data_IF_892469349581
#
_entry.id   IF_892469349581
#
_cell.length_a   1.000
_cell.length_b   1.000
_cell.length_c   1.000
_cell.angle_alpha   90.00
_cell.angle_beta   90.00
_cell.angle_gamma   90.00
#
_symmetry.space_group_name_H-M   'P 1'
#
loop_
_entity.id
_entity.type
_entity.pdbx_description
1 polymer ?
#
# COMPACT_ATOMS: atom_id res chain seq x y z
N UNK A 1 -50.34 17.62 11.72
CA UNK A 1 -49.44 16.96 10.33
C UNK A 1 -49.08 17.89 10.06
N UNK A 2 -48.12 18.74 10.02
CA UNK A 2 -47.60 19.64 9.22
C UNK A 2 -46.51 21.00 10.00
N UNK A 3 -45.74 20.98 10.53
CA UNK A 3 -44.38 21.70 11.01
C UNK A 3 -43.19 20.97 11.03
N UNK A 4 -42.34 20.74 10.46
CA UNK A 4 -41.41 20.25 11.22
C UNK A 4 -40.27 20.72 9.86
N UNK A 5 -39.55 21.36 8.84
CA UNK A 5 -38.32 21.08 7.93
C UNK A 5 -37.78 22.48 7.51
N UNK A 6 -37.44 23.39 8.52
CA UNK A 6 -36.57 24.81 8.40
C UNK A 6 -35.93 24.41 9.55
N UNK A 7 -34.66 23.57 9.65
CA UNK A 7 -33.44 23.38 10.64
C UNK A 7 -32.28 22.83 9.80
N UNK A 8 -31.60 23.32 9.21
CA UNK A 8 -30.81 22.42 8.71
C UNK A 8 -29.65 23.89 7.76
N UNK A 9 -29.77 24.47 7.65
CA UNK A 9 -28.76 25.21 6.67
C UNK A 9 -28.41 26.52 7.78
N UNK A 10 -27.86 26.58 8.67
CA UNK A 10 -26.93 27.81 9.49
C UNK A 10 -26.24 27.32 10.44
N UNK A 11 -24.64 26.29 10.20
CA UNK A 11 -23.82 26.05 10.96
C UNK A 11 -22.52 25.73 9.56
N UNK A 12 -22.71 27.06 8.42
CA UNK A 12 -21.39 27.55 7.64
C UNK A 12 -20.87 29.07 7.94
N UNK A 13 -21.00 29.45 9.07
CA UNK A 13 -21.09 31.19 9.63
C UNK A 13 -19.67 31.16 10.92
N UNK A 14 -18.36 31.35 10.29
CA UNK A 14 -17.87 31.83 11.16
C UNK A 14 -16.28 31.02 10.78
N UNK A 15 -15.72 31.22 9.51
CA UNK A 15 -14.47 30.79 9.34
C UNK A 15 -14.14 31.56 7.97
N UNK A 16 -14.11 33.02 7.72
CA UNK A 16 -13.55 33.35 6.88
C UNK A 16 -11.69 33.45 6.95
N UNK A 17 -11.35 32.27 6.99
CA UNK A 17 -9.95 32.35 6.77
C UNK A 17 -9.30 32.62 5.44
N UNK A 18 -8.29 33.03 5.31
CA UNK A 18 -7.50 33.96 3.73
C UNK A 18 -7.52 32.27 3.20
N UNK A 19 -8.48 31.60 2.43
CA UNK A 19 -8.02 30.74 1.67
C UNK A 19 -6.90 30.72 0.96
N UNK A 20 -5.60 30.05 1.01
CA UNK A 20 -4.53 30.27 0.14
C UNK A 20 -5.11 30.02 -1.18
N UNK A 21 -4.65 30.81 -1.91
CA UNK A 21 -5.01 31.13 -3.85
C UNK A 21 -5.08 29.31 -4.36
N UNK A 22 -5.88 28.85 -3.94
CA UNK A 22 -5.81 27.07 -4.41
C UNK A 22 -5.82 27.26 -5.97
N UNK A 23 -6.44 27.87 -6.54
CA UNK A 23 -6.51 28.10 -8.50
C UNK A 23 -5.49 28.09 -8.81
N UNK A 24 -3.88 28.93 -8.47
CA UNK A 24 -2.46 28.56 -8.87
C UNK A 24 -2.38 27.29 -9.23
N UNK A 25 -2.83 26.50 -7.93
CA UNK A 25 -2.69 25.30 -8.05
C UNK A 25 -3.41 24.24 -9.23
N UNK A 26 -4.30 24.62 -9.34
CA UNK A 26 -5.47 23.22 -10.19
C UNK A 26 -5.73 24.25 -11.46
N UNK A 27 -6.23 23.11 -12.58
CA UNK A 27 -6.78 23.48 -13.53
C UNK A 27 -7.95 23.45 -13.90
N UNK A 28 -8.65 24.22 -14.74
CA UNK A 28 -9.94 23.97 -14.98
C UNK A 28 -10.53 22.54 -15.01
N UNK A 29 -11.46 22.07 -14.56
CA UNK A 29 -12.38 20.71 -13.93
C UNK A 29 -11.41 19.45 -13.36
N UNK A 30 -10.08 19.85 -12.65
CA UNK A 30 -9.36 18.95 -11.98
C UNK A 30 -10.36 18.63 -10.99
N UNK A 31 -10.84 17.67 -10.65
CA UNK A 31 -11.25 17.22 -9.00
C UNK A 31 -9.90 17.17 -8.33
N UNK A 32 -10.37 18.34 -6.84
CA UNK A 32 -9.87 18.63 -6.05
C UNK A 32 -10.40 18.65 -4.83
N UNK A 33 -9.57 18.00 -3.34
CA UNK A 33 -10.62 18.86 -2.17
C UNK A 33 -9.20 19.43 -1.15
N UNK A 34 -10.17 20.24 -0.57
CA UNK A 34 -9.30 20.34 0.68
C UNK A 34 -9.30 20.21 1.94
N UNK A 35 -8.32 19.48 2.61
CA UNK A 35 -8.12 19.31 4.14
C UNK A 35 -7.38 20.06 4.87
N UNK A 36 -8.16 20.66 6.11
CA UNK A 36 -8.12 21.38 6.62
C UNK A 36 -6.79 20.89 7.48
N UNK A 37 -5.36 21.61 8.05
CA UNK A 37 -5.03 20.40 9.26
C UNK A 37 -5.16 21.67 10.16
N UNK A 38 -5.37 21.24 11.23
CA UNK A 38 -5.55 21.47 13.00
C UNK A 38 -4.16 21.98 13.38
N UNK A 39 -3.45 22.94 13.63
CA UNK A 39 -2.86 23.47 13.99
C UNK A 39 -2.54 25.03 14.64
N UNK A 40 -1.72 24.77 16.09
CA UNK A 40 -1.43 25.85 17.48
C UNK A 40 -1.64 27.36 16.44
N UNK A 41 -2.72 28.02 15.88
CA UNK A 41 -2.48 29.10 15.57
C UNK A 41 -1.95 29.49 13.82
N UNK A 42 -1.52 28.26 13.26
CA UNK A 42 -0.99 28.08 11.50
C UNK A 42 -2.38 27.98 10.90
N UNK A 43 -2.80 28.02 9.51
CA UNK A 43 -3.32 27.87 8.83
C UNK A 43 -2.67 26.99 7.50
N UNK A 44 -2.89 25.41 8.19
CA UNK A 44 -2.18 24.60 6.96
C UNK A 44 -3.80 24.02 5.81
N UNK A 45 -3.23 23.74 4.75
CA UNK A 45 -4.37 22.96 4.03
C UNK A 45 -3.64 22.18 3.36
N UNK A 46 -4.05 20.63 3.12
CA UNK A 46 -3.89 19.77 2.08
C UNK A 46 -4.57 19.27 0.88
N UNK A 47 -4.05 19.75 0.26
CA UNK A 47 -5.13 19.25 -1.39
C UNK A 47 -4.50 18.19 -1.96
N UNK A 48 -5.95 17.73 -2.24
CA UNK A 48 -6.27 16.56 -2.34
C UNK A 48 -6.76 16.55 -4.21
N UNK A 49 -5.89 16.16 -4.78
CA UNK A 49 -5.87 16.32 -6.23
C UNK A 49 -6.27 14.62 -7.12
N UNK A 50 -7.07 14.54 -7.91
CA UNK A 50 -7.52 13.32 -8.55
C UNK A 50 -7.54 12.34 -7.32
N UNK A 51 -7.87 12.50 -5.94
CA UNK A 51 -7.77 11.24 -4.54
C UNK A 51 -6.68 11.23 -4.33
N UNK A 52 -5.28 12.07 -4.60
CA UNK A 52 -3.99 11.81 -4.56
C UNK A 52 -4.17 12.96 -3.27
N UNK A 53 -3.62 12.65 -2.13
CA UNK A 53 -2.51 13.98 -1.59
C UNK A 53 -1.76 14.97 -2.05
N UNK A 54 -1.86 16.12 -2.44
CA UNK A 54 -0.78 16.25 -3.62
C UNK A 54 0.33 17.77 -2.87
N UNK A 55 -0.26 18.28 -2.70
CA UNK A 55 0.30 19.70 -2.14
C UNK A 55 0.03 20.08 -0.91
N UNK A 56 0.81 20.18 0.37
CA UNK A 56 1.12 20.50 1.53
C UNK A 56 0.94 22.23 1.30
N UNK A 57 0.00 23.07 2.10
CA UNK A 57 0.48 24.43 1.87
C UNK A 57 -0.06 25.04 3.40
N UNK A 58 1.15 25.55 3.75
CA UNK A 58 1.33 26.58 4.89
C UNK A 58 1.39 27.71 4.80
N UNK A 59 0.56 28.39 5.31
CA UNK A 59 0.52 29.54 5.57
C UNK A 59 0.68 30.57 4.17
N UNK A 60 -0.29 29.58 3.62
CA UNK A 60 -0.21 30.34 2.05
C UNK A 60 0.64 29.85 0.81
N UNK A 61 1.55 29.11 1.51
CA UNK A 61 2.94 28.70 0.53
C UNK A 61 2.98 27.19 0.71
N UNK A 62 3.35 26.85 -1.13
CA UNK A 62 3.62 24.97 -0.49
C UNK A 62 4.51 24.91 -0.13
N UNK A 63 4.47 23.60 0.51
CA UNK A 63 5.36 23.07 1.69
C UNK A 63 6.19 22.00 0.28
N UNK A 64 7.48 21.90 0.35
CA UNK A 64 8.41 21.46 -0.52
C UNK A 64 8.82 20.23 0.35
N UNK A 65 9.28 20.36 1.38
CA UNK A 65 10.64 19.22 2.14
C UNK A 65 9.49 18.54 2.89
N UNK A 66 10.16 17.11 2.80
CA UNK A 66 9.28 16.15 3.54
C UNK A 66 9.43 16.57 5.16
N UNK A 67 10.72 16.95 5.79
CA UNK A 67 10.50 17.06 6.85
C UNK A 67 9.83 17.97 7.50
N UNK A 68 9.39 19.19 6.67
CA UNK A 68 8.12 19.79 7.05
C UNK A 68 7.22 19.60 6.88
N UNK A 69 6.82 18.50 6.15
CA UNK A 69 5.88 18.12 5.94
C UNK A 69 5.16 16.73 7.21
N UNK A 70 6.08 16.18 7.58
CA UNK A 70 6.53 15.31 8.56
C UNK A 70 5.95 16.29 9.61
N UNK A 71 6.00 17.45 10.15
CA UNK A 71 6.74 18.07 11.33
C UNK A 71 4.88 18.79 11.55
N UNK A 72 4.40 19.37 9.92
CA UNK A 72 2.77 19.63 9.68
C UNK A 72 2.05 18.83 10.51
N UNK A 73 2.46 17.19 9.61
CA UNK A 73 1.59 16.05 9.55
C UNK A 73 1.24 15.94 11.54
N UNK A 74 2.40 15.69 11.93
CA UNK A 74 2.63 15.73 13.26
C UNK A 74 1.38 16.38 14.34
N UNK A 75 2.09 17.71 14.20
CA UNK A 75 1.47 18.58 15.02
C UNK A 75 -0.12 18.63 14.63
N UNK A 76 -0.47 18.22 13.35
CA UNK A 76 -1.87 18.44 13.07
C UNK A 76 -2.75 16.90 13.92
N UNK A 77 -1.86 15.45 14.28
CA UNK A 77 -2.26 14.51 15.15
C UNK A 77 -1.98 14.93 16.45
N UNK A 78 -0.88 15.78 16.87
CA UNK A 78 -1.40 15.96 18.55
C UNK A 78 -1.97 17.45 18.75
N UNK A 79 -2.64 18.17 17.84
CA UNK A 79 -3.57 19.22 18.12
C UNK A 79 -5.02 18.51 18.03
N UNK A 80 -5.74 17.47 17.22
CA UNK A 80 -6.43 17.16 16.65
C UNK A 80 -6.50 16.39 17.97
N UNK A 81 -5.57 15.05 18.11
CA UNK A 81 -6.13 14.26 19.46
C UNK A 81 -6.22 15.03 21.05
N UNK A 82 -5.89 16.25 21.04
CA UNK A 82 -5.92 17.15 22.28
C UNK A 82 -4.74 16.97 22.92
N UNK A 83 -3.68 15.90 22.43
CA UNK A 83 -2.54 16.31 23.36
C UNK A 83 -2.25 17.22 24.64
N UNK A 84 -1.88 18.52 24.25
CA UNK A 84 -1.36 19.44 25.46
C UNK A 84 -2.62 19.65 26.14
N UNK A 85 -3.68 19.55 25.50
CA UNK A 85 -4.83 19.68 26.83
C UNK A 85 -4.88 18.27 27.87
N UNK A 86 -4.66 17.21 27.06
CA UNK A 86 -4.38 16.17 27.70
C UNK A 86 -3.42 16.08 28.83
N UNK A 87 -2.18 16.43 28.33
CA UNK A 87 -0.67 16.78 29.41
C UNK A 87 -1.33 17.64 30.72
N UNK A 88 -1.49 18.90 30.41
CA UNK A 88 -2.04 19.74 31.23
C UNK A 88 -3.03 19.63 32.05
N UNK A 89 -4.20 18.43 31.61
CA UNK A 89 -5.13 17.79 32.32
C UNK A 89 -4.65 17.35 33.27
N UNK A 90 -3.85 16.15 33.31
CA UNK A 90 -2.91 15.55 33.73
C UNK A 90 -2.29 15.73 34.66
N UNK A 91 -1.79 16.86 34.34
CA UNK A 91 -0.74 17.01 35.37
C UNK A 91 -1.55 18.31 36.54
N UNK A 92 -2.81 18.64 36.17
CA UNK A 92 -3.10 19.22 37.17
C UNK A 92 -3.68 18.86 37.85
N UNK A 93 -4.11 17.38 37.57
CA UNK A 93 -4.75 16.45 38.59
C UNK A 93 -4.16 15.74 39.26
N UNK A 94 -2.76 15.02 38.52
CA UNK A 94 -1.95 14.48 39.62
C UNK A 94 -1.15 15.14 40.85
N UNK A 95 -1.37 17.02 40.65
CA UNK A 95 -1.17 17.67 41.50
C UNK A 95 -1.85 17.92 42.34
N UNK A 96 -3.41 17.94 41.89
CA UNK A 96 -4.35 17.80 43.29
C UNK A 96 -4.42 16.53 44.05
N UNK A 97 -4.30 15.28 43.40
CA UNK A 97 -4.10 13.99 43.70
C UNK A 97 -3.33 14.05 44.75
N UNK A 98 -1.49 14.48 44.67
CA UNK A 98 -0.94 14.78 46.05
C UNK A 98 -1.15 15.34 46.61
N UNK A 99 -1.90 16.81 46.46
CA UNK A 99 -2.31 17.51 47.90
C UNK A 99 -3.21 17.08 48.76
N UNK A 100 -4.46 16.02 48.27
CA UNK A 100 -5.28 15.81 49.05
C UNK A 100 -4.90 14.22 49.63
N UNK A 101 -4.01 13.61 48.30
CA UNK A 101 -3.14 12.51 49.34
C UNK A 101 -2.43 12.84 50.76
N UNK A 102 -1.44 14.11 50.40
CA UNK A 102 -0.45 14.06 51.83
C UNK A 102 -1.70 15.00 52.44
N UNK A 103 -2.55 15.41 52.44
CA UNK A 103 -3.42 15.81 53.69
C UNK A 103 -4.04 15.20 54.57
N UNK A 104 -4.27 13.59 53.45
CA UNK A 104 -4.76 12.03 54.45
C UNK A 104 -4.25 11.48 55.18
N UNK A 105 -2.90 11.40 54.47
CA UNK A 105 -2.38 10.53 54.57
C UNK A 105 -1.68 11.26 56.44
N UNK A 106 -1.52 12.35 56.36
CA UNK A 106 -1.00 12.94 57.80
C UNK A 106 -1.96 13.00 58.85
N UNK A 107 -3.47 12.88 58.28
CA UNK A 107 -4.43 12.68 59.68
C UNK A 107 -4.26 11.11 59.90
N UNK A 108 -4.05 10.17 59.02
CA UNK A 108 -4.35 8.39 59.31
C UNK A 108 -2.63 8.52 60.15
N UNK A 109 -1.85 8.66 59.59
CA UNK A 109 -0.33 8.91 60.23
C UNK A 109 -0.77 8.91 61.75
N UNK A 110 -1.06 10.36 61.67
CA UNK A 110 -1.22 10.86 63.60
C UNK A 110 -2.59 9.79 64.59
N UNK A 111 -3.48 9.61 63.70
CA UNK A 111 -4.44 8.64 64.21
C UNK A 111 -3.58 6.87 64.59
N UNK A 112 -2.62 6.72 64.15
CA UNK A 112 -2.07 5.54 63.78
C UNK A 112 -0.59 5.70 64.40
N UNK A 113 0.17 6.69 64.69
CA UNK A 113 1.19 7.11 65.46
C UNK A 113 1.98 6.83 64.10
N UNK A 114 2.25 6.81 63.01
CA UNK A 114 3.21 6.32 61.85
C UNK A 114 3.73 7.72 61.83
N UNK A 115 3.25 9.12 62.15
CA UNK A 115 4.15 10.14 62.50
C UNK A 115 4.87 10.44 63.38
N UNK A 116 5.12 9.71 64.62
CA UNK A 116 6.05 9.49 65.27
C UNK A 116 7.14 8.51 65.46
N UNK A 117 6.48 7.12 64.83
CA UNK A 117 7.30 6.29 64.61
C UNK A 117 7.06 5.25 63.45
N UNK A 118 8.05 4.46 62.45
CA UNK A 118 8.15 4.06 61.33
C UNK A 118 7.00 2.60 61.57
N UNK A 119 6.41 2.42 60.81
CA UNK A 119 5.50 0.87 60.78
C UNK A 119 6.53 -0.22 59.63
N UNK A 120 7.35 -0.47 60.00
CA UNK A 120 8.40 -1.40 58.31
C UNK A 120 8.04 -2.78 58.48
N UNK A 121 7.95 -3.31 60.14
CA UNK A 121 7.93 -4.97 60.72
C UNK A 121 6.71 -4.53 61.69
N UNK A 122 6.48 -5.63 62.51
CA UNK A 122 5.10 -6.22 63.19
C UNK A 122 5.52 -5.22 64.38
N UNK A 123 7.29 -5.30 64.89
CA UNK A 123 7.20 -4.29 66.15
C UNK A 123 7.35 -3.02 66.13
N UNK A 124 7.71 -2.36 64.93
CA UNK A 124 7.40 -1.07 64.33
C UNK A 124 6.59 -0.10 64.83
N UNK A 125 5.37 -1.42 63.50
CA UNK A 125 4.08 -0.94 63.81
C UNK A 125 3.45 -0.97 65.07
N UNK A 126 3.58 -1.74 65.94
CA UNK A 126 2.66 -2.19 67.53
C UNK A 126 3.75 -0.71 68.03
N UNK A 127 4.55 -0.33 68.04
CA UNK A 127 5.49 0.79 68.65
C UNK A 127 4.79 1.73 68.74
N UNK A 128 4.18 1.91 66.70
CA UNK A 128 3.67 3.17 66.42
C UNK A 128 2.41 3.21 66.80
N UNK A 129 1.54 2.37 66.76
CA UNK A 129 -0.21 2.16 67.28
C UNK A 129 0.12 2.47 69.09
N UNK A 130 1.04 2.20 69.82
CA UNK A 130 0.87 2.33 70.72
C UNK A 130 1.57 3.80 71.38
N UNK A 131 1.96 4.64 70.35
CA UNK A 131 2.50 6.03 70.90
C UNK A 131 1.04 7.04 70.60
N UNK A 132 -0.04 6.67 69.87
CA UNK A 132 -1.40 7.22 70.37
C UNK A 132 -2.48 6.56 71.35
N UNK A 133 -3.09 7.24 72.14
CA UNK A 133 -4.41 7.23 72.87
C UNK A 133 -5.42 6.40 71.70
N UNK A 134 -5.68 6.82 70.81
CA UNK A 134 -6.26 6.50 69.61
C UNK A 134 -6.04 4.62 69.21
N UNK A 135 -5.09 4.32 68.23
CA UNK A 135 -4.62 3.55 68.41
C UNK A 135 -4.12 2.47 68.89
N UNK A 136 -3.90 3.04 70.44
CA UNK A 136 -3.52 1.85 71.65
C UNK A 136 -4.25 0.79 71.74
N UNK A 137 -5.49 1.22 71.84
CA UNK A 137 -6.30 0.13 72.10
C UNK A 137 -6.95 -0.85 71.44
N UNK A 138 -6.31 -0.54 69.99
CA UNK A 138 -6.92 -1.91 68.94
C UNK A 138 -5.71 -2.69 68.42
N UNK A 139 -4.28 -2.09 68.63
CA UNK A 139 -3.00 -2.96 68.33
C UNK A 139 -3.14 -4.53 68.65
N UNK A 140 -4.21 -4.92 69.81
CA UNK A 140 -4.08 -6.13 70.04
C UNK A 140 -5.10 -6.73 69.34
N UNK A 141 -6.00 -6.08 68.44
CA UNK A 141 -6.99 -6.17 67.27
C UNK A 141 -6.60 -7.05 66.76
N UNK A 142 -6.97 -9.02 66.17
CA UNK A 142 -6.02 -9.35 64.85
C UNK A 142 -6.01 -8.47 63.85
N UNK A 143 -5.22 -8.52 62.84
CA UNK A 143 -5.24 -8.05 61.65
C UNK A 143 -4.84 -6.36 62.02
N UNK A 144 -4.89 -6.16 63.35
CA UNK A 144 -4.62 -4.42 63.04
C UNK A 144 -3.28 -3.56 62.83
N UNK A 145 -2.20 -4.25 62.72
CA UNK A 145 -0.98 -3.91 62.66
C UNK A 145 -0.07 -4.41 61.26
N UNK A 146 -1.32 -5.80 60.88
CA UNK A 146 -0.63 -5.95 59.61
C UNK A 146 -1.34 -4.81 58.21
N UNK A 147 -2.83 -4.51 58.79
CA UNK A 147 -3.67 -3.25 58.00
C UNK A 147 -2.86 -2.05 57.73
N UNK A 148 -1.45 -1.48 59.16
CA UNK A 148 -1.44 -0.61 59.23
C UNK A 148 0.24 -0.81 58.26
N UNK A 149 0.71 -2.16 58.20
CA UNK A 149 1.83 -2.44 57.65
C UNK A 149 1.81 -2.12 56.02
N UNK A 150 0.37 -2.61 55.43
CA UNK A 150 -0.34 -2.86 54.69
C UNK A 150 -0.65 -1.52 54.04
N UNK A 151 -1.26 -0.57 54.89
CA UNK A 151 -1.52 0.81 54.50
C UNK A 151 0.02 1.43 53.94
N UNK A 152 0.85 1.60 54.46
CA UNK A 152 1.83 2.26 54.48
C UNK A 152 2.72 1.90 53.22
N UNK A 153 2.89 0.43 52.84
CA UNK A 153 3.50 -0.09 51.85
C UNK A 153 2.52 0.13 50.64
N UNK A 154 1.12 0.38 50.78
CA UNK A 154 0.47 0.85 49.63
C UNK A 154 0.34 2.19 49.12
N UNK A 155 0.84 3.42 50.20
CA UNK A 155 1.34 4.73 50.21
C UNK A 155 2.55 4.43 49.50
N UNK A 156 3.43 4.19 49.80
CA UNK A 156 4.83 3.99 49.19
C UNK A 156 4.65 3.95 47.76
N UNK A 157 3.57 2.69 47.74
CA UNK A 157 3.91 2.24 45.87
C UNK A 157 2.58 3.05 45.38
N UNK A 158 2.04 4.20 45.84
CA UNK A 158 1.44 5.10 45.18
C UNK A 158 1.76 6.27 45.26
N UNK A 159 2.97 6.46 45.74
CA UNK A 159 4.00 7.94 45.88
C UNK A 159 4.70 7.63 44.73
N UNK A 160 5.54 6.80 44.44
CA UNK A 160 6.37 6.04 43.64
C UNK A 160 5.61 6.10 42.18
N UNK A 161 4.58 5.28 42.37
CA UNK A 161 3.88 5.64 40.91
C UNK A 161 3.73 6.88 40.57
N UNK A 162 2.84 7.71 41.27
CA UNK A 162 2.78 9.25 41.27
C UNK A 162 3.95 10.10 40.63
N UNK A 163 5.22 9.63 41.58
CA UNK A 163 6.53 10.46 41.03
C UNK A 163 7.04 9.88 40.10
N UNK A 164 6.98 8.52 39.44
CA UNK A 164 7.38 8.17 38.04
C UNK A 164 6.31 8.60 36.95
N UNK A 165 5.28 8.99 37.42
CA UNK A 165 4.12 9.61 36.16
C UNK A 165 4.26 11.23 35.78
N UNK A 166 5.08 11.48 37.31
CA UNK A 166 5.22 13.38 36.96
C UNK A 166 6.39 13.20 36.04
N UNK A 167 7.35 12.20 36.63
CA UNK A 167 8.71 12.38 35.62
C UNK A 167 8.95 12.00 34.01
N UNK A 168 7.10 11.53 33.58
CA UNK A 168 7.15 10.68 32.30
C UNK A 168 6.32 11.76 31.75
N UNK A 169 5.42 12.79 32.36
CA UNK A 169 4.73 13.90 32.25
C UNK A 169 5.80 14.95 31.99
N UNK A 170 7.15 15.19 32.76
CA UNK A 170 7.88 16.28 32.27
C UNK A 170 8.26 16.04 31.51
N UNK A 171 8.87 14.82 30.62
CA UNK A 171 9.33 14.43 29.59
C UNK A 171 8.59 13.60 28.49
N UNK A 172 7.31 14.34 28.10
CA UNK A 172 6.07 13.40 27.51
C UNK A 172 6.54 14.06 26.10
N UNK A 173 6.64 13.07 25.36
CA UNK A 173 7.06 13.29 23.67
C UNK A 173 5.28 13.39 22.99
N UNK A 174 5.42 13.99 22.05
CA UNK A 174 3.98 13.26 21.29
C UNK A 174 4.19 12.29 20.38
N UNK A 175 4.27 11.38 20.76
CA UNK A 175 4.70 9.83 20.20
C UNK A 175 3.71 8.59 21.01
N UNK A 176 3.49 7.94 20.18
CA UNK A 176 2.75 6.27 20.54
C UNK A 176 3.60 6.26 21.85
N UNK A 177 5.19 5.70 22.21
CA UNK A 177 5.77 5.02 23.22
C UNK A 177 5.44 5.87 24.35
N UNK A 178 5.35 7.27 24.62
CA UNK A 178 5.09 8.06 25.75
C UNK A 178 3.95 8.09 25.92
N UNK A 179 2.57 8.31 25.13
CA UNK A 179 1.46 7.84 25.42
C UNK A 179 0.97 7.06 25.96
N UNK A 180 1.59 5.47 25.78
CA UNK A 180 1.39 4.43 26.72
C UNK A 180 2.09 3.98 28.15
N UNK A 181 3.15 4.78 28.10
CA UNK A 181 4.13 4.68 29.36
C UNK A 181 3.20 6.02 30.26
N UNK A 182 2.36 6.71 30.10
CA UNK A 182 1.42 8.07 30.74
C UNK A 182 0.55 6.49 30.97
N UNK A 183 -0.57 6.39 30.24
CA UNK A 183 -1.72 5.33 30.16
C UNK A 183 -1.57 4.19 30.96
N UNK A 184 -0.39 3.45 30.49
CA UNK A 184 0.25 2.49 31.64
C UNK A 184 0.12 2.98 33.24
N UNK A 185 1.07 4.03 33.82
CA UNK A 185 1.35 4.35 34.83
C UNK A 185 0.09 4.87 35.34
N UNK A 186 -0.54 6.40 35.01
CA UNK A 186 -2.54 6.11 35.21
C UNK A 186 -3.33 4.59 35.38
N UNK A 187 -3.32 3.67 34.86
CA UNK A 187 -3.56 2.72 35.22
C UNK A 187 -3.10 1.60 36.65
N UNK A 188 -2.21 1.96 36.76
CA UNK A 188 -0.88 1.12 38.29
C UNK A 188 -1.87 1.93 39.00
N UNK A 189 -1.89 3.21 39.34
CA UNK A 189 -2.16 4.42 39.90
C UNK A 189 -3.34 4.06 40.58
N UNK A 190 -4.33 3.78 39.58
CA UNK A 190 -6.18 3.44 39.90
C UNK A 190 -5.96 1.88 40.32
N UNK A 191 -5.32 0.83 39.93
CA UNK A 191 -5.43 -0.31 40.61
C UNK A 191 -4.94 -0.13 42.01
N UNK A 192 -3.68 0.88 42.21
CA UNK A 192 -3.30 0.92 43.43
C UNK A 192 -4.27 1.56 44.43
N UNK A 193 -4.68 2.81 44.21
CA UNK A 193 -5.77 3.28 45.14
C UNK A 193 -6.97 2.35 45.07
N UNK A 194 -7.20 1.94 44.32
CA UNK A 194 -8.28 0.80 44.34
C UNK A 194 -8.00 -0.32 45.71
N UNK A 195 -7.09 -0.59 45.46
CA UNK A 195 -6.73 -1.74 46.39
C UNK A 195 -6.38 -0.78 48.28
N UNK A 196 -6.03 0.38 47.92
CA UNK A 196 -5.79 0.87 48.70
C UNK A 196 -7.10 1.46 49.88
N UNK A 197 -8.26 1.80 49.23
CA UNK A 197 -9.66 1.48 49.57
C UNK A 197 -10.24 0.34 49.83
N UNK A 198 -9.53 -0.54 49.54
CA UNK A 198 -9.72 -1.99 50.09
C UNK A 198 -9.16 -2.38 51.72
N UNK A 199 -8.04 -1.53 52.35
CA UNK A 199 -7.01 -1.32 53.72
C UNK A 199 -8.34 -1.41 54.84
N UNK A 200 -8.08 -2.32 55.81
CA UNK A 200 -8.95 -2.65 56.81
C UNK A 200 -9.07 -0.74 57.82
N UNK A 201 -8.03 -0.02 57.85
CA UNK A 201 -7.69 1.01 58.66
C UNK A 201 -9.11 2.10 58.13
N UNK A 202 -9.42 1.88 56.84
CA UNK A 202 -10.32 3.06 56.07
C UNK A 202 -11.65 2.47 55.87
N UNK A 203 -11.89 1.09 56.39
CA UNK A 203 -13.26 0.60 56.25
C UNK A 203 -13.59 1.04 57.20
N UNK A 204 -15.33 1.19 57.49
CA UNK A 204 -16.18 1.25 58.60
C UNK A 204 -17.21 -0.07 58.36
N UNK A 205 -17.67 -0.41 60.18
CA UNK A 205 -18.15 -1.28 60.30
C UNK A 205 -19.30 -2.10 59.36
N UNK A 206 -20.11 -0.47 59.05
CA UNK A 206 -21.18 -0.87 57.83
C UNK A 206 -20.68 -1.25 56.45
N UNK A 207 -19.53 -1.17 55.43
CA UNK A 207 -18.49 -1.46 54.35
C UNK A 207 -19.27 -2.79 54.21
N UNK A 208 -19.06 -3.15 53.07
CA UNK A 208 -19.04 -4.64 52.46
C UNK A 208 -17.72 -5.39 52.60
N UNK A 209 -17.97 -6.35 53.64
CA UNK A 209 -16.74 -7.43 53.79
C UNK A 209 -16.43 -6.92 55.42
N UNK A 210 -17.06 -5.89 56.17
CA UNK A 210 -16.81 -5.83 57.70
C UNK A 210 -17.89 -5.92 58.72
N UNK A 211 -19.02 -6.25 58.07
CA UNK A 211 -20.22 -6.99 58.80
C UNK A 211 -19.97 -8.13 59.93
N UNK A 212 -20.69 -8.33 60.80
CA UNK A 212 -20.56 -9.53 61.60
C UNK A 212 -20.76 -10.45 60.63
N UNK A 213 -19.74 -11.38 60.70
CA UNK A 213 -19.43 -12.85 59.64
C UNK A 213 -19.09 -12.32 58.64
N UNK A 214 -18.72 -11.47 58.13
CA UNK A 214 -17.25 -11.14 57.09
C UNK A 214 -16.32 -11.19 57.83
N UNK A 215 -15.75 -11.87 57.05
CA UNK A 215 -14.27 -12.49 57.76
C UNK A 215 -12.75 -11.56 58.03
N UNK A 216 -12.89 -10.42 57.66
CA UNK A 216 -12.49 -8.91 57.96
C UNK A 216 -12.37 -8.22 58.91
N UNK A 217 -11.81 -7.80 59.88
CA UNK A 217 -11.84 -6.99 60.79
C UNK A 217 -11.48 -5.66 60.17
N UNK A 218 -12.16 -4.48 60.40
CA UNK A 218 -11.99 -3.05 60.25
C UNK A 218 -12.64 -2.30 61.39
N UNK A 219 -11.35 -0.75 60.86
CA UNK A 219 -10.93 -0.44 62.24
C UNK A 219 -11.33 1.02 62.10
N UNK A 220 -11.87 1.68 61.05
CA UNK A 220 -12.54 2.99 60.75
C UNK A 220 -11.27 4.14 61.46
N UNK A 221 -10.35 3.63 61.27
CA UNK A 221 -8.90 5.00 62.00
C UNK A 221 -8.47 6.03 61.49
N UNK A 222 -8.65 5.30 59.67
CA UNK A 222 -8.26 6.44 59.08
C UNK A 222 -9.16 7.05 58.00
N UNK A 223 -9.33 8.41 57.85
CA UNK A 223 -10.62 9.24 57.28
C UNK A 223 -10.91 8.43 55.94
N UNK A 224 -11.86 7.86 55.67
CA UNK A 224 -12.67 7.28 54.24
C UNK A 224 -12.44 8.37 53.17
N UNK A 225 -11.41 9.10 52.87
CA UNK A 225 -10.98 9.48 51.90
C UNK A 225 -11.78 8.72 50.79
N UNK A 226 -12.59 8.83 49.81
CA UNK A 226 -12.91 8.94 48.78
C UNK A 226 -11.37 8.72 47.70
N UNK A 227 -10.58 7.57 48.29
CA UNK A 227 -9.22 7.16 47.34
C UNK A 227 -9.70 7.61 45.49
N UNK A 228 -11.00 6.99 45.64
CA UNK A 228 -11.69 6.87 44.42
C UNK A 228 -12.44 8.87 44.30
N UNK A 229 -12.12 9.30 44.45
CA UNK A 229 -12.29 10.76 44.25
C UNK A 229 -11.55 11.46 42.76
N UNK A 230 -10.34 10.33 42.94
CA UNK A 230 -9.66 10.98 41.08
C UNK A 230 -9.53 9.59 40.62
N UNK A 231 -10.44 7.99 40.58
CA UNK A 231 -10.58 7.31 40.12
C UNK A 231 -11.34 7.14 39.29
N UNK A 232 -12.58 8.55 38.66
CA UNK A 232 -13.53 8.70 37.72
C UNK A 232 -12.80 9.52 37.04
N UNK A 233 -12.13 10.56 37.38
CA UNK A 233 -10.99 11.65 36.41
C UNK A 233 -9.60 10.97 35.76
N UNK A 234 -9.34 9.91 36.71
CA UNK A 234 -8.38 9.11 36.04
C UNK A 234 -8.96 8.22 35.21
N UNK A 235 -9.48 7.56 35.28
CA UNK A 235 -10.55 6.71 34.30
C UNK A 235 -10.63 7.13 32.83
N UNK A 236 -11.01 8.41 33.14
CA UNK A 236 -11.18 9.51 32.11
C UNK A 236 -10.04 9.74 31.31
N UNK A 237 -9.19 10.39 31.92
CA UNK A 237 -7.67 10.34 31.49
C UNK A 237 -6.79 9.79 30.87
N UNK A 238 -6.64 8.14 31.52
CA UNK A 238 -6.96 7.12 30.49
C UNK A 238 -7.22 6.78 29.86
N UNK A 239 -8.38 6.94 29.27
CA UNK A 239 -9.30 6.65 28.19
C UNK A 239 -8.69 7.59 27.66
N UNK A 240 -8.20 8.86 27.80
CA UNK A 240 -8.16 10.17 26.43
C UNK A 240 -6.23 9.69 26.22
N UNK A 241 -5.66 9.10 27.15
CA UNK A 241 -4.33 8.85 26.73
C UNK A 241 -4.15 7.65 25.87
N UNK A 242 -4.94 6.65 26.01
CA UNK A 242 -5.64 5.45 24.95
C UNK A 242 -5.93 5.88 23.58
N UNK A 243 -6.54 7.12 23.36
CA UNK A 243 -7.00 7.30 22.13
C UNK A 243 -6.00 8.22 21.41
N UNK A 244 -5.29 8.69 22.27
CA UNK A 244 -3.96 9.70 21.67
C UNK A 244 -2.99 8.60 21.47
N UNK A 245 -2.65 7.46 22.26
CA UNK A 245 -1.86 6.37 21.42
C UNK A 245 -2.16 6.38 20.50
N UNK A 246 -3.40 5.45 20.14
CA UNK A 246 -4.08 5.46 18.73
C UNK A 246 -3.81 6.03 17.73
N UNK A 247 -4.13 7.41 17.89
CA UNK A 247 -4.08 8.34 17.02
C UNK A 247 -2.55 8.52 16.33
N UNK A 248 -1.64 8.53 17.77
CA UNK A 248 -0.21 8.64 17.25
C UNK A 248 0.56 7.24 17.19
N UNK A 249 -0.22 6.19 16.95
CA UNK A 249 0.62 4.83 16.56
C UNK A 249 1.02 4.41 14.98
N UNK A 250 0.25 5.40 14.00
CA UNK A 250 0.70 5.65 12.83
C UNK A 250 1.94 6.15 12.15
N UNK A 251 2.46 6.45 13.44
CA UNK A 251 3.97 7.35 13.50
C UNK A 251 4.82 7.16 12.04
N UNK A 252 4.91 6.01 11.58
CA UNK A 252 5.99 5.41 10.69
C UNK A 252 5.21 5.62 9.19
N UNK A 253 3.85 5.62 9.50
CA UNK A 253 2.45 6.08 8.30
C UNK A 253 2.68 7.50 7.68
N UNK A 254 2.76 8.33 8.80
CA UNK A 254 3.40 9.31 8.66
C UNK A 254 4.91 9.92 8.06
N UNK A 255 5.34 8.96 8.26
CA UNK A 255 7.11 9.46 7.36
C UNK A 255 6.77 9.29 6.11
N UNK A 256 5.93 8.42 5.88
CA UNK A 256 6.21 7.59 4.29
C UNK A 256 4.99 8.46 3.24
N UNK A 257 3.57 8.72 4.59
CA UNK A 257 2.62 9.56 4.04
C UNK A 257 3.50 11.44 3.72
N UNK A 258 4.73 11.66 4.30
CA UNK A 258 5.26 12.46 4.31
C UNK A 258 5.97 12.51 3.28
N UNK A 259 6.46 11.43 2.88
CA UNK A 259 7.59 10.82 1.48
C UNK A 259 6.85 11.55 0.49
N UNK A 260 5.64 10.81 0.51
CA UNK A 260 4.54 10.80 -0.95
C UNK A 260 3.98 12.01 -1.16
N UNK A 261 3.82 12.92 -0.01
CA UNK A 261 3.16 14.22 -0.24
C UNK A 261 4.16 15.08 -0.98
N UNK A 262 5.47 15.35 -0.29
CA UNK A 262 6.94 15.66 -0.98
C UNK A 262 7.06 15.12 -2.02
N UNK A 263 7.01 13.78 -2.99
CA UNK A 263 6.85 13.53 -4.25
C UNK A 263 5.99 14.11 -5.06
N UNK A 264 4.55 13.91 -4.20
CA UNK A 264 3.55 14.66 -5.32
C UNK A 264 3.73 16.03 -5.55
N UNK A 265 4.36 16.48 -4.16
CA UNK A 265 4.24 17.96 -4.39
C UNK A 265 5.38 18.87 -5.37
N UNK A 266 6.37 17.74 -5.48
CA UNK A 266 7.57 18.14 -6.52
C UNK A 266 7.05 17.97 -7.70
N UNK A 267 6.59 16.67 -7.89
CA UNK A 267 6.10 16.18 -9.21
C UNK A 267 4.57 17.63 -9.82
N UNK A 268 4.07 17.93 -8.98
CA UNK A 268 3.00 18.87 -9.32
C UNK A 268 3.17 20.33 -9.79
N UNK A 269 4.16 20.61 -8.97
CA UNK A 269 4.69 22.16 -9.87
C UNK A 269 5.58 21.98 -10.33
N UNK A 270 6.31 20.83 -10.90
CA UNK A 270 7.34 20.71 -11.54
C UNK A 270 5.90 20.99 -13.35
N UNK A 271 5.40 20.29 -12.84
CA UNK A 271 4.04 20.37 -13.82
C UNK A 271 3.60 22.01 -14.21
N UNK A 272 3.35 22.28 -13.35
CA UNK A 272 2.39 23.41 -13.32
C UNK A 272 3.48 24.38 -14.15
N UNK A 273 5.00 24.13 -13.46
CA UNK A 273 5.73 25.18 -13.91
C UNK A 273 6.50 25.11 -15.78
N UNK A 274 5.92 23.98 -16.46
CA UNK A 274 6.20 23.59 -17.60
C UNK A 274 5.75 22.88 -18.22
N UNK A 275 4.03 22.77 -17.95
CA UNK A 275 3.05 22.03 -18.70
C UNK A 275 2.75 22.57 -20.26
N UNK A 276 3.28 24.22 -20.33
CA UNK A 276 3.07 24.28 -21.93
C UNK A 276 4.23 23.72 -22.57
N UNK A 277 5.60 23.77 -22.30
CA UNK A 277 6.31 22.41 -22.77
C UNK A 277 6.26 21.13 -23.00
N UNK A 278 5.65 20.54 -21.71
CA UNK A 278 5.15 19.38 -21.93
C UNK A 278 4.28 18.82 -22.43
N UNK A 279 3.26 19.37 -22.81
CA UNK A 279 2.22 19.59 -23.87
C UNK A 279 2.76 19.65 -25.45
N UNK A 280 3.29 20.45 -25.70
CA UNK A 280 4.23 20.48 -27.02
C UNK A 280 4.86 20.06 -27.77
N UNK A 281 6.32 19.15 -26.36
CA UNK A 281 6.50 17.95 -26.33
C UNK A 281 5.48 16.61 -27.04
N UNK A 282 4.68 16.55 -26.04
CA UNK A 282 3.68 15.19 -26.71
C UNK A 282 3.11 15.71 -27.47
N UNK A 283 2.81 16.70 -27.82
CA UNK A 283 1.68 16.90 -29.41
C UNK A 283 2.61 16.96 -30.41
N UNK A 284 3.99 17.02 -30.04
CA UNK A 284 4.96 16.78 -31.40
C UNK A 284 4.97 15.14 -31.56
N UNK A 285 4.99 14.22 -30.16
CA UNK A 285 5.16 13.33 -30.51
C UNK A 285 4.12 12.79 -31.09
N UNK A 286 3.10 12.76 -30.54
CA UNK A 286 1.68 12.20 -31.48
C UNK A 286 1.45 12.81 -32.73
N UNK A 287 1.98 13.84 -32.80
CA UNK A 287 1.65 14.35 -34.52
C UNK A 287 3.02 13.16 -35.70
N UNK A 288 3.95 13.23 -34.83
CA UNK A 288 5.17 12.29 -35.06
C UNK A 288 4.47 10.69 -35.27
N UNK A 289 3.67 9.82 -34.31
CA UNK A 289 3.18 8.94 -34.09
C UNK A 289 2.05 8.69 -35.17
N UNK A 290 1.41 9.76 -35.91
CA UNK A 290 0.34 10.19 -36.37
C UNK A 290 0.78 9.40 -37.94
N UNK A 291 2.02 10.53 -38.30
CA UNK A 291 2.56 10.41 -40.03
C UNK A 291 3.57 8.57 -39.62
N UNK A 292 3.94 8.21 -38.97
CA UNK A 292 4.16 6.62 -38.63
C UNK A 292 3.58 5.66 -38.90
N UNK A 293 2.15 5.35 -38.25
CA UNK A 293 0.91 5.37 -38.06
C UNK A 293 0.50 4.94 -39.71
N UNK A 294 0.36 6.08 -40.05
CA UNK A 294 -0.22 6.35 -41.44
C UNK A 294 0.30 5.85 -42.25
N UNK A 295 1.67 5.67 -42.62
CA UNK A 295 2.79 4.86 -43.29
C UNK A 295 3.13 3.66 -43.23
N UNK A 296 2.70 3.35 -41.98
CA UNK A 296 2.85 1.66 -41.92
C UNK A 296 1.90 0.83 -42.20
N UNK A 297 0.35 1.40 -42.17
CA UNK A 297 -1.16 0.89 -42.26
C UNK A 297 -0.87 1.07 -43.79
N UNK A 298 -0.26 1.98 -44.45
CA UNK A 298 -0.53 1.76 -46.31
C UNK A 298 0.66 0.69 -46.95
N UNK A 299 1.62 0.65 -45.82
CA UNK A 299 2.10 -0.58 -46.52
C UNK A 299 2.09 -1.57 -45.51
N UNK A 300 1.56 -1.88 -44.63
CA UNK A 300 0.99 -3.07 -44.23
C UNK A 300 -0.46 -3.75 -45.49
N UNK A 301 -1.06 -2.34 -45.59
CA UNK A 301 -2.51 -2.92 -46.71
C UNK A 301 -2.40 -3.47 -47.90
N UNK A 302 -0.90 -3.03 -47.91
CA UNK A 302 -0.59 -3.99 -49.54
C UNK A 302 -0.74 -5.19 -49.21
N UNK A 303 -0.11 -6.14 -48.33
CA UNK A 303 0.29 -7.37 -47.89
C UNK A 303 -1.48 -7.68 -46.67
N UNK A 304 -2.26 -6.79 -46.34
CA UNK A 304 -3.17 -7.58 -45.68
C UNK A 304 -4.26 -6.67 -45.82
N UNK A 305 -5.77 -7.44 -45.73
CA UNK A 305 -6.63 -6.23 -45.86
C UNK A 305 -7.26 -5.74 -44.58
N UNK A 306 -6.07 -4.29 -44.24
CA UNK A 306 -6.12 -3.76 -43.20
C UNK A 306 -7.19 -3.38 -42.25
N UNK A 307 -8.03 -3.64 -42.82
CA UNK A 307 -9.78 -3.24 -42.29
C UNK A 307 -9.91 -2.85 -40.47
N UNK A 308 -9.41 -3.48 -40.01
CA UNK A 308 -9.43 -3.77 -38.64
C UNK A 308 -8.07 -2.66 -37.88
N UNK A 309 -7.35 -2.56 -38.64
CA UNK A 309 -6.30 -1.88 -38.15
C UNK A 309 -6.37 -0.60 -38.94
N UNK A 310 -6.81 -0.37 -39.76
CA UNK A 310 -7.54 1.41 -40.34
C UNK A 310 -8.62 1.77 -39.40
N UNK A 311 -9.69 1.01 -38.58
CA UNK A 311 -10.89 1.22 -38.08
C UNK A 311 -10.16 1.81 -36.52
N UNK A 312 -9.19 0.74 -36.19
CA UNK A 312 -8.14 1.43 -34.76
C UNK A 312 -7.37 2.40 -35.15
N UNK A 313 -6.73 2.98 -35.67
CA UNK A 313 -6.37 4.56 -36.49
C UNK A 313 -7.24 5.42 -36.64
N UNK A 314 -8.88 5.20 -37.14
CA UNK A 314 -9.52 6.12 -37.07
C UNK A 314 -9.91 6.79 -35.48
N UNK A 315 -10.30 5.89 -34.91
CA UNK A 315 -10.49 5.90 -33.22
C UNK A 315 -9.10 6.64 -32.91
N UNK A 316 -7.60 6.43 -33.13
CA UNK A 316 -6.29 7.25 -32.83
C UNK A 316 -6.83 8.39 -33.28
N UNK A 317 -7.08 8.54 -34.30
CA UNK A 317 -7.40 10.14 -34.49
C UNK A 317 -8.27 10.93 -34.15
N UNK A 318 -9.49 10.44 -33.85
CA UNK A 318 -10.37 10.79 -32.77
C UNK A 318 -9.88 11.44 -32.00
N UNK A 319 -9.67 9.92 -30.74
CA UNK A 319 -9.19 10.48 -29.93
C UNK A 319 -7.67 11.43 -29.90
N UNK A 320 -7.30 11.57 -30.36
CA UNK A 320 -5.98 12.33 -30.81
C UNK A 320 -6.29 13.94 -30.72
N UNK A 321 -7.45 14.14 -31.55
CA UNK A 321 -8.22 14.95 -31.46
C UNK A 321 -9.07 15.54 -30.37
N UNK A 322 -9.36 15.03 -29.94
CA UNK A 322 -10.25 15.02 -28.45
C UNK A 322 -9.10 15.54 -27.58
N UNK A 323 -8.01 14.74 -27.59
CA UNK A 323 -6.59 15.36 -26.83
C UNK A 323 -6.62 16.54 -26.64
N UNK A 324 -6.65 17.14 -28.19
CA UNK A 324 -5.84 18.48 -28.63
C UNK A 324 -6.50 19.46 -28.29
N UNK A 325 -8.25 18.93 -28.56
CA UNK A 325 -9.11 20.65 -28.14
C UNK A 325 -9.10 20.27 -26.24
N UNK A 326 -8.84 19.08 -25.98
CA UNK A 326 -8.97 19.66 -24.37
C UNK A 326 -7.46 20.02 -23.81
N UNK A 327 -6.74 20.60 -24.77
CA UNK A 327 -5.20 21.08 -23.97
C UNK A 327 -5.67 22.15 -24.94
N UNK A 328 -6.04 22.88 -25.73
CA UNK A 328 -6.89 23.96 -26.17
C UNK A 328 -7.49 24.77 -25.10
N UNK A 329 -8.43 23.95 -24.54
CA UNK A 329 -9.45 24.44 -23.54
C UNK A 329 -9.05 24.83 -22.40
N UNK A 330 -7.53 24.82 -22.20
CA UNK A 330 -6.55 24.41 -21.04
C UNK A 330 -6.71 23.68 -19.95
N UNK A 331 -6.95 22.22 -20.79
CA UNK A 331 -6.98 21.17 -19.45
C UNK A 331 -5.73 20.35 -20.02
N UNK A 332 -4.47 21.01 -19.55
CA UNK A 332 -3.64 20.06 -19.89
C UNK A 332 -2.86 18.95 -19.15
N UNK A 333 -3.04 18.86 -18.21
CA UNK A 333 -2.97 17.78 -17.60
C UNK A 333 -3.69 16.76 -17.90
N UNK A 334 -5.10 16.89 -18.26
CA UNK A 334 -5.58 15.21 -18.85
C UNK A 334 -5.17 15.16 -20.08
N UNK A 335 -4.86 16.24 -20.79
CA UNK A 335 -4.61 16.19 -22.57
C UNK A 335 -3.11 15.48 -22.34
N UNK A 336 -2.15 15.65 -21.55
CA UNK A 336 -1.14 14.62 -21.14
C UNK A 336 -0.91 13.50 -20.70
N UNK A 337 -2.50 12.99 -19.52
CA UNK A 337 -2.38 12.07 -19.60
C UNK A 337 -3.00 11.11 -20.55
N UNK A 338 -3.73 11.54 -21.36
CA UNK A 338 -4.59 10.70 -22.37
C UNK A 338 -3.42 10.58 -23.52
N UNK A 339 -2.65 11.49 -23.35
CA UNK A 339 -1.64 11.16 -24.82
C UNK A 339 -0.55 10.22 -24.69
N UNK A 340 -0.50 9.83 -23.23
CA UNK A 340 0.48 8.65 -22.67
C UNK A 340 -0.03 7.68 -23.11
N UNK A 341 -2.07 7.26 -22.83
CA UNK A 341 -2.71 6.53 -23.48
C UNK A 341 -2.80 6.23 -24.90
N UNK A 342 -2.83 7.31 -25.57
CA UNK A 342 -2.84 6.73 -27.22
C UNK A 342 -1.26 6.75 -27.88
N UNK A 343 -0.07 7.24 -26.79
CA UNK A 343 1.47 6.37 -27.52
C UNK A 343 1.33 4.88 -26.96
N UNK A 344 0.63 4.33 -25.37
CA UNK A 344 0.79 3.24 -25.62
C UNK A 344 -0.33 2.30 -27.04
N UNK A 345 -1.36 2.86 -27.70
CA UNK A 345 -2.06 2.05 -27.91
C UNK A 345 -1.89 2.42 -29.29
N UNK A 346 -0.88 3.43 -30.12
CA UNK A 346 -0.10 3.29 -30.43
C UNK A 346 0.86 2.25 -31.25
N UNK A 347 1.50 2.70 -30.40
CA UNK A 347 2.41 0.97 -29.92
C UNK A 347 2.25 -0.18 -30.38
N UNK A 348 0.66 -0.83 -29.32
CA UNK A 348 0.27 -1.93 -29.25
C UNK A 348 -0.38 -2.34 -31.04
N UNK A 349 -0.75 -1.37 -31.90
CA UNK A 349 -1.17 -1.32 -33.06
C UNK A 349 0.00 -1.12 -34.19
N UNK A 350 1.38 -0.76 -33.79
CA UNK A 350 2.56 -0.97 -34.53
C UNK A 350 3.06 -2.44 -34.24
N UNK A 351 3.11 -2.83 -33.20
CA UNK A 351 3.84 -4.12 -33.28
C UNK A 351 2.68 -5.25 -33.72
N UNK A 352 1.62 -5.15 -33.28
CA UNK A 352 0.61 -6.13 -33.88
C UNK A 352 0.63 -6.25 -35.49
N UNK A 353 1.14 -4.85 -36.12
CA UNK A 353 1.18 -5.20 -37.49
C UNK A 353 2.61 -5.78 -38.28
N UNK A 354 3.31 -5.55 -37.16
CA UNK A 354 5.05 -5.84 -37.41
C UNK A 354 4.69 -7.63 -37.29
N UNK A 355 3.83 -8.48 -36.26
CA UNK A 355 3.96 -9.27 -35.76
C UNK A 355 3.44 -10.22 -37.19
N UNK A 356 2.79 -9.64 -37.45
CA UNK A 356 1.37 -10.08 -39.14
C UNK A 356 2.68 -10.09 -39.80
N UNK A 357 3.16 -9.23 -40.32
CA UNK A 357 4.00 -9.21 -41.48
C UNK A 357 5.36 -9.90 -41.11
N UNK A 358 5.76 -10.34 -40.01
CA UNK A 358 6.75 -11.78 -39.74
C UNK A 358 5.83 -12.94 -40.27
N UNK A 359 4.47 -13.20 -40.04
CA UNK A 359 3.61 -14.33 -39.56
C UNK A 359 3.95 -14.66 -41.47
N UNK A 360 3.29 -13.28 -42.06
CA UNK A 360 3.08 -13.31 -43.72
C UNK A 360 4.60 -13.82 -44.42
N UNK A 361 5.74 -13.16 -44.05
CA UNK A 361 6.96 -13.62 -44.68
C UNK A 361 6.97 -15.15 -44.05
N UNK A 362 6.78 -16.13 -42.70
CA UNK A 362 7.44 -16.98 -42.40
C UNK A 362 6.24 -17.77 -43.97
N UNK A 363 4.72 -18.04 -43.99
CA UNK A 363 4.18 -18.21 -44.78
C UNK A 363 4.69 -18.27 -46.44
N UNK A 364 5.17 -17.37 -46.65
CA UNK A 364 6.03 -16.64 -48.10
C UNK A 364 7.32 -17.74 -48.38
N UNK A 365 8.08 -17.61 -47.51
CA UNK A 365 9.22 -18.87 -46.85
C UNK A 365 9.20 -20.57 -47.28
N UNK A 366 7.77 -20.51 -46.93
CA UNK A 366 7.79 -21.76 -46.27
C UNK A 366 6.63 -22.27 -47.80
N UNK A 367 6.24 -21.16 -48.68
CA UNK A 367 5.65 -21.38 -49.72
C UNK A 367 6.23 -21.33 -50.69
N UNK A 368 7.80 -20.84 -50.90
CA UNK A 368 8.87 -21.28 -51.28
C UNK A 368 9.66 -22.26 -51.45
N UNK A 369 10.15 -22.75 -50.12
CA UNK A 369 10.63 -24.25 -50.18
C UNK A 369 9.37 -25.44 -50.21
N UNK A 370 8.42 -25.09 -50.30
CA UNK A 370 7.41 -26.41 -51.03
C UNK A 370 7.66 -26.03 -52.24
N UNK A 371 7.47 -25.20 -52.77
CA UNK A 371 7.34 -25.36 -54.52
C UNK A 371 9.08 -26.12 -54.62
N UNK A 372 10.11 -25.77 -54.09
CA UNK A 372 11.49 -26.62 -54.38
C UNK A 372 11.67 -27.75 -53.46
N UNK A 373 10.62 -28.53 -52.85
CA UNK A 373 10.37 -30.03 -52.18
C UNK A 373 9.65 -30.64 -53.69
N UNK A 374 8.59 -29.82 -54.09
CA UNK A 374 7.85 -30.39 -55.47
C UNK A 374 8.64 -30.41 -56.28
N UNK A 375 9.67 -29.84 -56.68
CA UNK A 375 10.80 -30.10 -58.07
C UNK A 375 11.56 -31.12 -57.34
N UNK A 376 11.75 -31.83 -56.59
CA UNK A 376 12.68 -32.49 -56.06
C UNK A 376 12.17 -34.03 -55.77
N UNK A 377 10.61 -34.07 -55.43
CA UNK A 377 9.92 -35.34 -55.28
C UNK A 377 9.30 -35.33 -56.81
N UNK A 378 9.96 -36.26 -57.49
CA UNK A 378 9.24 -36.52 -58.69
C UNK A 378 8.07 -37.03 -58.71
N UNK A 379 7.07 -37.00 -60.10
CA UNK A 379 5.87 -36.97 -60.24
C UNK A 379 5.39 -38.96 -60.06
N UNK A 380 4.86 -39.35 -58.89
CA UNK A 380 3.72 -40.23 -59.20
C UNK A 380 3.23 -41.03 -57.69
N UNK A 381 3.09 -40.48 -56.54
CA UNK A 381 2.01 -40.38 -55.23
C UNK A 381 0.60 -39.99 -55.10
N UNK A 382 -0.38 -40.25 -55.05
CA UNK A 382 -1.38 -39.99 -54.16
C UNK A 382 -0.92 -38.93 -53.22
N UNK A 383 -0.07 -39.17 -52.47
CA UNK A 383 0.15 -37.97 -51.14
C UNK A 383 0.83 -37.11 -51.59
N UNK A 384 1.70 -37.25 -53.14
CA UNK A 384 2.42 -36.17 -53.71
C UNK A 384 1.22 -35.32 -53.97
N UNK A 385 0.07 -35.54 -54.82
CA UNK A 385 -1.05 -35.00 -55.30
C UNK A 385 -2.12 -34.05 -54.38
N UNK A 386 -2.02 -34.73 -53.00
CA UNK A 386 -2.96 -34.32 -51.97
C UNK A 386 -2.09 -33.11 -51.58
N UNK A 387 -0.96 -33.43 -50.97
CA UNK A 387 0.52 -31.99 -50.76
C UNK A 387 0.25 -30.89 -51.75
N UNK A 388 0.03 -31.25 -53.00
CA UNK A 388 0.19 -30.48 -54.54
C UNK A 388 -1.62 -29.68 -54.31
N UNK A 389 -2.14 -30.03 -53.74
CA UNK A 389 -3.86 -29.48 -53.39
C UNK A 389 -3.71 -28.36 -52.31
N UNK A 390 -3.16 -28.96 -51.39
CA UNK A 390 -3.10 -28.35 -50.02
C UNK A 390 -2.34 -27.07 -50.25
N UNK A 391 -1.12 -26.93 -50.98
CA UNK A 391 0.09 -25.94 -51.80
C UNK A 391 -0.92 -25.05 -52.36
N UNK A 392 -1.49 -25.40 -53.50
CA UNK A 392 -2.16 -24.39 -54.26
C UNK A 392 -3.51 -23.79 -53.66
N UNK A 393 -3.88 -24.10 -52.64
CA UNK A 393 -5.11 -23.87 -51.37
C UNK A 393 -4.46 -23.25 -50.64
N UNK A 394 -3.49 -23.38 -50.41
CA UNK A 394 -2.68 -22.16 -48.90
C UNK A 394 -1.95 -21.17 -50.01
N UNK A 395 -1.40 -20.94 -50.98
CA UNK A 395 -0.75 -20.52 -51.87
C UNK A 395 -2.23 -19.28 -52.44
N UNK A 396 -2.95 -19.88 -52.55
CA UNK A 396 -4.21 -18.68 -53.23
C UNK A 396 -5.08 -18.22 -52.33
N UNK A 397 -4.80 -18.78 -50.46
CA UNK A 397 -5.55 -17.91 -49.35
C UNK A 397 -4.10 -16.82 -49.25
N UNK A 398 -2.79 -17.33 -49.53
CA UNK A 398 -1.87 -16.27 -48.73
C UNK A 398 -1.63 -14.70 -49.97
N UNK A 399 -2.86 -15.05 -51.38
CA UNK A 399 -2.36 -14.28 -52.37
C UNK A 399 -3.27 -13.11 -51.88
N UNK A 400 -2.16 -11.83 -52.37
CA UNK A 400 -2.30 -10.50 -52.01
C UNK A 400 -3.44 -9.69 -52.37
N UNK A 401 -4.32 -9.10 -50.84
CA UNK A 401 -4.22 -8.88 -50.16
C UNK A 401 -5.01 -10.07 -48.90
N UNK A 402 -4.08 -10.26 -48.09
CA UNK A 402 -4.83 -11.73 -46.77
C UNK A 402 -5.51 -11.38 -46.14
N UNK A 403 -6.24 -11.65 -45.70
CA UNK A 403 -7.43 -10.96 -44.04
C UNK A 403 -6.65 -11.19 -42.80
N UNK A 404 -6.77 -10.58 -42.21
CA UNK A 404 -5.79 -10.56 -40.79
C UNK A 404 -6.29 -11.34 -40.22
N UNK A 405 -7.49 -11.68 -39.97
CA UNK A 405 -7.96 -12.85 -38.96
C UNK A 405 -7.48 -14.21 -39.38
N UNK A 406 -6.99 -14.25 -40.81
CA UNK A 406 -6.46 -15.80 -41.43
C UNK A 406 -5.27 -15.61 -41.09
N UNK A 407 -4.46 -15.11 -41.02
CA UNK A 407 -2.92 -14.69 -40.81
C UNK A 407 -2.46 -15.88 -40.08
N UNK A 408 -3.11 -16.29 -39.11
CA UNK A 408 -1.94 -16.95 -37.62
C UNK A 408 -2.66 -18.44 -38.67
N UNK A 409 -4.14 -18.57 -39.22
CA UNK A 409 -4.42 -20.12 -39.23
C UNK A 409 -3.33 -20.30 -40.99
N UNK A 410 -3.31 -19.38 -41.77
CA UNK A 410 -2.52 -19.46 -42.59
C UNK A 410 -1.06 -20.28 -42.44
N UNK A 411 -0.22 -19.66 -41.40
CA UNK A 411 0.89 -19.58 -41.00
C UNK A 411 1.22 -21.14 -39.92
N UNK A 412 0.01 -21.38 -39.24
CA UNK A 412 -0.26 -23.26 -39.04
C UNK A 412 0.02 -23.79 -40.23
N UNK A 413 -1.24 -23.80 -41.58
CA UNK A 413 -1.27 -24.66 -42.57
C UNK A 413 0.13 -24.49 -43.17
N UNK A 414 0.69 -23.63 -43.46
CA UNK A 414 2.25 -23.66 -44.20
C UNK A 414 3.07 -24.11 -42.87
N UNK A 415 2.89 -24.20 -42.21
CA UNK A 415 4.03 -24.72 -41.03
C UNK A 415 4.17 -26.22 -41.33
N UNK A 416 2.47 -26.42 -41.18
CA UNK A 416 1.92 -28.41 -41.73
C UNK A 416 2.72 -28.57 -42.64
N UNK A 417 2.18 -27.88 -43.58
CA UNK A 417 2.71 -28.57 -44.87
C UNK A 417 3.83 -29.10 -45.33
N UNK A 418 5.38 -27.79 -44.72
CA UNK A 418 6.20 -27.75 -44.95
C UNK A 418 7.02 -29.10 -44.13
N UNK A 419 6.47 -29.36 -42.63
CA UNK A 419 6.61 -30.42 -42.33
C UNK A 419 6.66 -31.40 -42.69
N UNK A 420 5.16 -31.79 -43.43
CA UNK A 420 4.66 -33.07 -44.02
C UNK A 420 5.59 -33.28 -45.67
N UNK A 421 5.63 -32.28 -46.28
CA UNK A 421 7.05 -31.96 -47.15
C UNK A 421 8.44 -32.42 -46.59
N UNK A 422 8.78 -32.09 -45.71
CA UNK A 422 10.33 -32.20 -45.33
C UNK A 422 10.16 -34.06 -44.88
N UNK A 423 8.88 -34.26 -44.46
CA UNK A 423 9.05 -36.25 -43.84
C UNK A 423 8.71 -36.52 -45.08
N UNK A 424 8.47 -36.37 -46.10
CA UNK A 424 8.14 -37.27 -47.48
C UNK A 424 9.55 -36.87 -48.12
N UNK A 425 10.37 -35.97 -48.15
CA UNK A 425 11.50 -35.45 -49.05
C UNK A 425 12.56 -36.72 -48.46
N UNK A 426 12.64 -36.73 -46.84
CA UNK A 426 13.32 -37.77 -46.38
C UNK A 426 13.30 -39.23 -46.60
N UNK A 427 11.88 -39.31 -46.72
CA UNK A 427 11.55 -40.95 -46.76
C UNK A 427 11.88 -41.15 -48.33
N UNK A 428 11.77 -40.21 -49.36
CA UNK A 428 11.99 -40.95 -50.81
C UNK A 428 13.19 -40.92 -50.50
N UNK A 429 14.70 -40.13 -50.40
CA UNK A 429 16.10 -40.81 -50.05
C UNK A 429 16.01 -41.37 -49.35
N UNK A 430 15.65 -42.18 -48.38
CA UNK A 430 16.40 -43.47 -47.86
C UNK A 430 15.00 -44.68 -47.99
N UNK A 431 14.36 -44.85 -49.55
CA UNK A 431 13.88 -45.60 -50.10
C UNK A 431 15.07 -46.14 -51.52
N UNK A 432 15.42 -44.88 -51.42
CA UNK A 432 16.65 -45.21 -52.57
C UNK A 432 17.43 -46.04 -51.80
N UNK A 433 17.77 -46.80 -50.97
CA UNK A 433 19.18 -47.70 -50.51
C UNK A 433 18.51 -49.34 -50.23
N UNK A 434 18.43 -49.24 -51.33
CA UNK A 434 18.16 -50.64 -51.44
C UNK A 434 19.50 -51.34 -52.50
N UNK A 435 20.66 -51.18 -51.53
CA UNK A 435 22.04 -51.12 -52.66
C UNK A 435 22.20 -52.65 -51.28
N UNK A 436 22.61 -53.40 -52.28
CA UNK A 436 22.91 -54.75 -51.16
C UNK A 436 23.91 -54.82 -50.23
N UNK A 437 24.09 -56.01 -49.80
CA UNK A 437 24.56 -56.43 -48.68
C UNK A 437 26.63 -56.18 -49.44
N UNK A 438 26.91 -55.19 -48.78
CA UNK A 438 28.48 -54.62 -48.67
C UNK A 438 28.59 -53.04 -48.41
N UNK A 439 29.37 -53.00 -47.35
CA UNK A 439 30.07 -51.92 -46.78
C UNK A 439 29.81 -50.77 -47.33
N UNK A 440 28.28 -49.76 -46.78
CA UNK A 440 28.18 -48.78 -47.12
C UNK A 440 28.95 -47.83 -46.13
N UNK A 441 30.04 -46.97 -47.04
CA UNK A 441 30.23 -45.28 -46.58
C UNK A 441 29.31 -44.69 -47.30
N UNK A 442 28.77 -43.85 -46.35
CA UNK A 442 27.82 -43.10 -45.92
C UNK A 442 28.52 -41.82 -47.04
N UNK A 443 28.14 -41.44 -48.80
CA UNK A 443 28.58 -40.31 -48.83
C UNK A 443 27.30 -39.74 -49.53
N UNK A 444 27.11 -38.86 -48.32
CA UNK A 444 25.69 -37.63 -49.23
C UNK A 444 26.65 -37.19 -50.41
N UNK A 445 25.14 -37.18 -51.23
CA UNK A 445 25.50 -37.12 -53.05
C UNK A 445 25.76 -35.52 -52.97
N UNK A 446 26.92 -35.16 -53.48
CA UNK A 446 27.19 -33.64 -53.61
C UNK A 446 25.66 -32.65 -53.60
N UNK A 447 24.82 -32.88 -54.51
CA UNK A 447 23.64 -32.10 -54.79
C UNK A 447 22.86 -31.77 -53.83
N UNK A 448 22.60 -32.84 -52.83
CA UNK A 448 21.93 -32.52 -51.24
C UNK A 448 22.76 -31.85 -50.05
N UNK A 449 23.88 -31.51 -50.37
CA UNK A 449 25.02 -30.79 -49.65
C UNK A 449 24.56 -29.38 -49.99
N UNK A 450 23.81 -28.65 -51.08
CA UNK A 450 23.36 -27.30 -51.47
C UNK A 450 21.81 -27.08 -51.00
N UNK A 451 21.42 -28.26 -50.51
CA UNK A 451 20.15 -28.09 -49.53
C UNK A 451 20.19 -27.65 -48.12
N UNK A 452 21.60 -27.86 -47.53
CA UNK A 452 21.47 -27.87 -46.50
C UNK A 452 22.27 -26.47 -46.01
N UNK A 453 22.82 -25.44 -47.00
CA UNK A 453 23.49 -24.54 -46.89
C UNK A 453 22.67 -23.38 -47.40
N UNK A 454 21.48 -23.29 -48.20
CA UNK A 454 20.27 -21.80 -48.59
C UNK A 454 19.29 -21.63 -47.64
N UNK A 455 19.32 -22.31 -46.81
CA UNK A 455 18.48 -21.56 -45.70
C UNK A 455 18.63 -22.35 -44.16
N UNK A 456 18.67 -21.80 -43.33
CA UNK A 456 19.02 -21.98 -42.04
C UNK A 456 18.70 -23.40 -41.52
N UNK A 457 18.06 -24.09 -42.36
CA UNK A 457 18.05 -25.30 -42.09
C UNK A 457 18.61 -26.56 -41.49
N UNK A 458 19.93 -25.94 -41.50
CA UNK A 458 21.64 -27.18 -41.14
C UNK A 458 21.15 -27.65 -39.48
N UNK A 459 20.59 -26.54 -38.74
CA UNK A 459 20.44 -27.05 -37.49
C UNK A 459 18.71 -28.29 -37.48
N UNK A 460 18.08 -28.41 -37.85
CA UNK A 460 16.75 -28.79 -38.52
C UNK A 460 16.42 -30.05 -38.93
N UNK A 461 17.28 -29.70 -40.28
CA UNK A 461 17.16 -31.28 -40.76
C UNK A 461 19.13 -32.06 -40.25
N UNK A 462 19.76 -31.32 -39.29
CA UNK A 462 21.07 -32.27 -38.67
C UNK A 462 20.14 -32.65 -37.35
N UNK A 463 19.44 -32.24 -36.28
CA UNK A 463 18.48 -32.50 -35.61
C UNK A 463 17.49 -33.92 -36.13
N UNK A 464 16.68 -33.44 -37.27
CA UNK A 464 16.08 -34.60 -37.93
C UNK A 464 16.99 -35.75 -38.07
N UNK A 465 18.15 -35.95 -38.69
CA UNK A 465 19.04 -36.87 -39.23
C UNK A 465 19.76 -37.01 -38.01
N UNK A 466 20.37 -36.60 -36.73
CA UNK A 466 20.71 -36.98 -35.35
C UNK A 466 19.61 -38.06 -35.14
N UNK A 467 18.42 -37.63 -34.95
CA UNK A 467 17.35 -38.33 -34.53
C UNK A 467 17.03 -39.44 -35.02
N UNK A 468 16.79 -39.64 -36.33
CA UNK A 468 17.01 -40.60 -37.54
C UNK A 468 17.97 -42.10 -37.35
N UNK A 469 20.08 -41.44 -37.00
CA UNK A 469 20.34 -42.06 -36.24
C UNK A 469 20.39 -42.22 -34.99
N UNK A 470 19.94 -42.05 -34.52
CA UNK A 470 19.58 -42.32 -32.90
C UNK A 470 18.30 -43.62 -32.98
N UNK A 471 17.35 -43.49 -33.77
CA UNK A 471 16.51 -44.09 -33.98
C UNK A 471 16.93 -45.61 -34.69
N UNK A 472 17.46 -45.34 -35.84
CA UNK A 472 18.82 -46.72 -36.53
C UNK A 472 19.40 -47.18 -35.24
N UNK A 473 20.22 -46.44 -34.78
CA UNK A 473 21.18 -47.16 -34.02
C UNK A 473 20.43 -48.07 -32.74
N UNK A 474 19.45 -47.83 -32.20
CA UNK A 474 18.73 -48.38 -31.06
C UNK A 474 18.12 -49.82 -31.75
N UNK A 475 17.80 -49.45 -33.08
CA UNK A 475 17.32 -50.30 -33.86
C UNK A 475 18.32 -51.91 -34.14
N UNK A 476 19.71 -52.06 -34.17
CA UNK A 476 20.85 -52.74 -34.27
C UNK A 476 21.35 -52.65 -33.23
N UNK A 477 20.53 -53.19 -31.96
CA UNK A 477 21.07 -53.92 -30.67
C UNK A 477 19.68 -54.28 -30.13
#
# INVERSE_FOLDING_TARGET
MKMLKIFCILLFAGAFFAIADVGIYIEPNIEYQTVELALDGANSTLLVIEGKETILINEGTSVKEESEIFEVLTQNIRYDSGYDKVLEDTDALLLQMRYDEENSRKECYKMTGMDRYPCEDKDTCVLSAFSTPISSTSVQADGFWEAMLEYRQNIEKISKASDELEALLQKAKPNNDSAKAIEFKIREIIDLEEKMAQNPLLLAQGDAGCEAGGGKTCFNFCPTLRWNLHSSSMNTLKGKWFLISTALADSSYIEYRAEVIANNTKWWLNYLNNKDSMWKEAKANLEKKKNELSANILQYGKKVNASAVEGEYSQYLLAMNATIAQADEGKIYYALKSADSLFENAQKMQERMRENEKKLQKIEDSLELMKTLFAALERGGENVTRMQSQYMNLKFEAEYPVQEEKISKLEEDATSLENVGLVMLAKTMLKEEDVGEGEAKYSLAPDYAMLAAAGGIGALLGALLSSIFWIIAKRKK
#
